data_IF_228422441120
#
_entry.id   IF_228422441120
#
_cell.length_a   1.000
_cell.length_b   1.000
_cell.length_c   1.000
_cell.angle_alpha   90.00
_cell.angle_beta   90.00
_cell.angle_gamma   90.00
#
_symmetry.space_group_name_H-M   'P 1'
#
loop_
_entity.id
_entity.type
_entity.pdbx_description
1 polymer ?
#
# COMPACT_ATOMS: atom_id res chain seq x y z
N UNK A 1 -37.19 26.62 -106.42
CA UNK A 1 -37.92 24.78 -106.90
C UNK A 1 -36.87 23.71 -106.34
N UNK A 2 -36.84 23.40 -105.11
CA UNK A 2 -38.20 22.24 -105.53
C UNK A 2 -38.65 22.78 -103.61
N UNK A 3 -40.04 22.91 -103.33
CA UNK A 3 -40.66 22.20 -102.10
C UNK A 3 -41.46 21.01 -102.80
N UNK A 4 -40.55 20.24 -101.77
CA UNK A 4 -41.40 18.83 -102.00
C UNK A 4 -41.64 18.24 -100.26
N UNK A 5 -43.31 19.14 -100.06
CA UNK A 5 -43.96 17.56 -99.23
C UNK A 5 -43.53 16.52 -98.65
N UNK A 6 -44.05 17.17 -97.33
CA UNK A 6 -43.71 15.88 -96.05
C UNK A 6 -44.80 15.11 -96.44
N UNK A 7 -44.48 13.80 -97.06
CA UNK A 7 -45.40 12.33 -96.80
C UNK A 7 -45.40 11.81 -95.89
N UNK A 8 -46.26 11.80 -94.86
CA UNK A 8 -46.53 10.84 -93.76
C UNK A 8 -47.20 9.55 -94.31
N UNK A 9 -46.22 8.51 -95.26
CA UNK A 9 -46.95 7.23 -95.07
C UNK A 9 -46.94 6.21 -94.08
N UNK A 10 -47.97 5.61 -93.43
CA UNK A 10 -48.26 5.02 -92.63
C UNK A 10 -47.13 3.81 -91.97
N UNK A 11 -46.21 4.07 -93.30
CA UNK A 11 -45.46 2.75 -92.68
C UNK A 11 -44.28 3.19 -92.25
N UNK A 12 -43.63 4.47 -92.24
CA UNK A 12 -42.22 5.27 -91.91
C UNK A 12 -42.42 5.33 -90.50
N UNK A 13 -43.57 5.49 -90.00
CA UNK A 13 -43.80 6.00 -88.49
C UNK A 13 -43.77 4.46 -87.38
N UNK A 14 -43.47 3.87 -88.04
CA UNK A 14 -43.01 2.56 -87.33
C UNK A 14 -41.59 2.22 -87.64
N UNK A 15 -41.17 2.65 -88.40
CA UNK A 15 -39.26 2.88 -88.17
C UNK A 15 -38.51 3.72 -87.80
N UNK A 16 -39.40 5.07 -87.70
CA UNK A 16 -39.31 6.25 -86.76
C UNK A 16 -38.91 5.79 -85.30
N UNK A 17 -39.91 5.07 -84.81
CA UNK A 17 -40.52 4.88 -83.46
C UNK A 17 -39.08 3.61 -82.98
N UNK A 18 -38.83 2.88 -84.28
CA UNK A 18 -37.85 1.96 -83.88
C UNK A 18 -36.28 2.78 -83.86
N UNK A 19 -35.93 3.35 -84.58
CA UNK A 19 -35.08 4.45 -84.74
C UNK A 19 -34.81 5.19 -83.73
N UNK A 20 -36.12 5.76 -82.97
CA UNK A 20 -35.59 6.72 -81.73
C UNK A 20 -35.69 5.64 -80.33
N UNK A 21 -36.31 4.17 -80.58
CA UNK A 21 -36.02 3.23 -79.38
C UNK A 21 -34.54 2.61 -79.41
N UNK A 22 -34.07 2.68 -80.66
CA UNK A 22 -32.72 2.16 -81.18
C UNK A 22 -31.97 3.32 -79.98
N UNK A 23 -31.90 4.57 -80.20
CA UNK A 23 -31.37 5.96 -80.23
C UNK A 23 -31.22 6.06 -78.47
N UNK A 24 -32.32 5.76 -77.92
CA UNK A 24 -32.84 5.47 -76.58
C UNK A 24 -31.76 4.29 -76.07
N UNK A 25 -32.32 3.55 -76.55
CA UNK A 25 -31.47 2.24 -76.07
C UNK A 25 -30.09 2.57 -76.05
N UNK A 26 -29.15 2.90 -76.98
CA UNK A 26 -27.46 3.33 -77.47
C UNK A 26 -27.48 4.56 -76.05
N UNK A 27 -28.30 5.06 -75.54
CA UNK A 27 -27.94 6.28 -74.66
C UNK A 27 -28.10 5.81 -73.50
N UNK A 28 -29.07 4.90 -73.09
CA UNK A 28 -29.47 4.16 -72.14
C UNK A 28 -27.70 3.06 -71.96
N UNK A 29 -27.80 2.54 -73.11
CA UNK A 29 -26.02 1.54 -72.94
C UNK A 29 -24.51 2.22 -72.60
N UNK A 30 -25.02 3.48 -72.96
CA UNK A 30 -23.71 4.67 -72.85
C UNK A 30 -23.70 5.24 -71.18
N UNK A 31 -24.77 5.57 -71.05
CA UNK A 31 -25.39 6.11 -69.32
C UNK A 31 -24.97 4.75 -68.19
N UNK A 32 -25.63 3.49 -68.38
CA UNK A 32 -25.95 2.66 -67.24
C UNK A 32 -24.56 2.33 -66.68
N UNK A 33 -23.57 2.01 -67.55
CA UNK A 33 -22.09 2.20 -66.92
C UNK A 33 -21.23 3.26 -66.21
N UNK A 34 -21.43 4.74 -66.80
CA UNK A 34 -21.14 5.63 -65.61
C UNK A 34 -21.84 5.36 -64.76
N UNK A 35 -23.20 5.63 -64.63
CA UNK A 35 -24.04 5.39 -63.20
C UNK A 35 -23.86 4.43 -61.94
N UNK A 36 -23.78 3.32 -62.62
CA UNK A 36 -22.97 1.75 -62.23
C UNK A 36 -21.77 2.20 -61.36
N UNK A 37 -20.47 2.86 -61.98
CA UNK A 37 -19.33 3.28 -61.57
C UNK A 37 -19.47 3.99 -60.29
N UNK A 38 -20.14 5.45 -60.44
CA UNK A 38 -20.31 6.57 -59.95
C UNK A 38 -21.62 6.14 -58.59
N UNK A 39 -22.47 5.27 -58.39
CA UNK A 39 -23.31 4.65 -57.62
C UNK A 39 -22.39 3.67 -56.64
N UNK A 40 -21.40 2.88 -57.04
CA UNK A 40 -20.41 2.09 -56.75
C UNK A 40 -18.92 2.47 -55.94
N UNK A 41 -18.59 3.67 -56.83
CA UNK A 41 -17.46 4.99 -56.10
C UNK A 41 -18.37 5.08 -54.97
N UNK A 42 -19.62 5.61 -54.73
CA UNK A 42 -20.39 6.22 -53.84
C UNK A 42 -20.76 5.70 -52.56
N UNK A 43 -20.75 4.11 -52.91
CA UNK A 43 -21.09 2.81 -51.68
C UNK A 43 -19.57 2.55 -51.32
N UNK A 44 -18.21 2.55 -51.52
CA UNK A 44 -17.51 2.20 -51.51
C UNK A 44 -16.90 3.41 -50.39
N UNK A 45 -16.94 4.78 -50.26
CA UNK A 45 -16.79 5.99 -49.73
C UNK A 45 -17.90 5.23 -48.79
N UNK A 46 -18.93 5.03 -48.62
CA UNK A 46 -19.82 5.52 -47.20
C UNK A 46 -19.55 4.22 -46.49
N UNK A 47 -19.13 3.13 -46.62
CA UNK A 47 -18.89 1.85 -46.12
C UNK A 47 -17.12 2.45 -45.24
N UNK A 48 -15.95 2.91 -46.13
CA UNK A 48 -15.44 2.92 -45.72
C UNK A 48 -14.94 4.00 -44.75
N UNK A 49 -16.33 5.05 -44.61
CA UNK A 49 -16.52 6.85 -43.61
C UNK A 49 -17.21 5.88 -42.81
N UNK A 50 -18.34 4.64 -42.65
CA UNK A 50 -18.66 4.14 -41.24
C UNK A 50 -18.01 3.15 -40.67
N UNK A 51 -16.73 2.48 -41.88
CA UNK A 51 -15.64 1.41 -41.01
C UNK A 51 -14.74 2.35 -40.04
N UNK A 52 -14.10 3.73 -40.91
CA UNK A 52 -13.62 4.97 -40.24
C UNK A 52 -13.95 4.94 -38.89
N UNK A 53 -15.30 5.69 -39.09
CA UNK A 53 -15.82 6.01 -38.17
C UNK A 53 -16.22 4.84 -36.64
N UNK A 54 -16.37 3.51 -36.62
CA UNK A 54 -16.19 2.67 -36.08
C UNK A 54 -15.36 2.62 -35.52
N UNK A 55 -14.03 2.37 -36.05
CA UNK A 55 -12.85 2.30 -35.11
C UNK A 55 -12.46 3.53 -34.47
N UNK A 56 -12.49 4.49 -35.58
CA UNK A 56 -12.50 6.12 -34.10
C UNK A 56 -13.44 6.01 -33.25
N UNK A 57 -14.73 4.84 -32.88
CA UNK A 57 -15.00 5.09 -32.04
C UNK A 57 -14.49 4.07 -31.04
N UNK A 58 -14.27 3.12 -31.13
CA UNK A 58 -13.30 1.97 -30.67
C UNK A 58 -12.31 2.75 -30.00
N UNK A 59 -11.28 3.17 -30.96
CA UNK A 59 -10.25 4.27 -30.15
C UNK A 59 -10.24 5.29 -28.94
N UNK A 60 -11.38 5.75 -29.38
CA UNK A 60 -11.71 6.82 -28.36
C UNK A 60 -12.24 6.47 -27.06
N UNK A 61 -12.87 5.05 -26.81
CA UNK A 61 -13.70 4.63 -25.83
C UNK A 61 -12.33 4.16 -24.91
N UNK A 62 -11.29 2.97 -25.64
CA UNK A 62 -10.01 3.11 -25.30
C UNK A 62 -9.28 3.98 -24.24
N UNK A 63 -8.90 5.20 -25.32
CA UNK A 63 -8.64 6.89 -25.03
C UNK A 63 -9.29 7.01 -23.32
N UNK A 64 -10.69 7.08 -23.20
CA UNK A 64 -10.87 7.65 -22.38
C UNK A 64 -10.94 6.55 -21.30
N UNK A 65 -11.14 5.18 -21.09
CA UNK A 65 -10.80 4.22 -20.45
C UNK A 65 -9.26 4.37 -20.13
N UNK A 66 -8.36 4.37 -20.96
CA UNK A 66 -6.60 4.56 -20.38
C UNK A 66 -6.70 6.16 -19.29
N UNK A 67 -7.35 6.81 -19.86
CA UNK A 67 -7.45 8.32 -19.03
C UNK A 67 -8.07 7.97 -17.33
N UNK A 68 -9.36 7.03 -17.89
CA UNK A 68 -10.00 7.02 -16.04
C UNK A 68 -8.87 5.95 -15.31
N UNK A 69 -8.40 5.05 -16.09
CA UNK A 69 -6.52 4.35 -15.47
C UNK A 69 -6.17 4.89 -14.60
N UNK A 70 -5.46 5.95 -15.38
CA UNK A 70 -4.57 6.89 -14.79
C UNK A 70 -4.91 7.36 -13.86
N UNK A 71 -6.02 8.36 -14.29
CA UNK A 71 -6.57 9.16 -12.85
C UNK A 71 -7.09 7.96 -11.66
N UNK A 72 -7.36 6.90 -11.54
CA UNK A 72 -7.28 6.04 -10.32
C UNK A 72 -6.18 5.43 -9.87
N UNK A 73 -4.96 5.40 -10.80
CA UNK A 73 -3.40 4.72 -10.77
C UNK A 73 -3.03 6.15 -9.68
N UNK A 74 -2.89 7.20 -10.50
CA UNK A 74 -2.87 8.85 -9.18
C UNK A 74 -3.77 8.95 -8.13
N UNK A 75 -4.51 8.99 -8.09
CA UNK A 75 -6.08 8.76 -6.77
C UNK A 75 -4.78 7.20 -5.98
N UNK A 76 -4.48 6.33 -6.05
CA UNK A 76 -4.18 5.49 -5.46
C UNK A 76 -2.66 6.02 -5.29
N UNK A 77 -2.08 6.32 -5.80
CA UNK A 77 -0.12 6.60 -5.63
C UNK A 77 -0.72 7.66 -4.18
N UNK A 78 -1.53 8.48 -4.66
CA UNK A 78 -1.93 9.71 -3.15
C UNK A 78 -2.01 8.91 -2.40
N UNK A 79 -3.16 8.18 -2.27
CA UNK A 79 -3.28 7.43 -0.98
C UNK A 79 -2.01 6.27 -0.20
N UNK A 80 -1.23 5.69 -0.96
CA UNK A 80 -0.57 5.24 -1.12
C UNK A 80 0.94 5.77 -0.04
N UNK A 81 1.01 7.17 -0.89
CA UNK A 81 1.98 7.88 0.02
C UNK A 81 1.33 8.52 0.76
N UNK A 82 0.08 8.54 1.39
CA UNK A 82 -0.58 9.02 3.00
C UNK A 82 -0.23 8.07 3.83
N UNK A 83 0.89 8.46 4.37
CA UNK A 83 1.40 7.10 5.44
C UNK A 83 0.12 6.95 5.83
N UNK A 84 -0.18 5.65 6.06
CA UNK A 84 -1.14 4.58 6.66
C UNK A 84 -1.10 4.71 8.10
N UNK A 85 0.24 4.73 9.11
CA UNK A 85 0.60 5.70 9.96
C UNK A 85 1.24 6.50 10.02
N UNK A 86 1.07 7.69 10.91
CA UNK A 86 1.20 8.37 11.54
C UNK A 86 2.16 7.69 12.95
N UNK A 87 3.08 7.03 12.61
CA UNK A 87 4.31 6.49 13.78
C UNK A 87 4.68 7.86 14.63
N UNK A 88 4.70 9.19 13.53
CA UNK A 88 5.09 10.21 14.29
C UNK A 88 4.26 10.87 13.66
N UNK A 89 3.67 12.11 14.15
CA UNK A 89 3.22 13.36 13.58
C UNK A 89 4.35 13.77 12.96
N UNK A 90 4.58 14.26 11.79
CA UNK A 90 6.16 15.07 11.17
C UNK A 90 6.17 16.24 12.05
N UNK A 91 6.80 16.03 13.54
CA UNK A 91 7.19 17.25 13.83
C UNK A 91 8.06 17.54 12.96
N UNK A 92 7.32 19.46 12.89
CA UNK A 92 8.47 19.80 11.81
C UNK A 92 10.13 19.90 12.60
N UNK A 93 10.43 19.70 11.72
CA UNK A 93 12.37 19.42 11.89
C UNK A 93 12.97 21.20 12.82
N UNK A 94 12.46 21.82 13.25
CA UNK A 94 12.84 23.07 14.03
C UNK A 94 12.20 22.10 15.73
N UNK A 95 11.54 21.57 15.92
CA UNK A 95 11.04 20.62 17.07
C UNK A 95 11.85 18.94 17.35
N UNK A 96 12.18 19.08 16.20
CA UNK A 96 13.27 16.64 16.53
C UNK A 96 13.64 17.06 17.38
N UNK A 97 14.86 18.35 17.84
CA UNK A 97 16.10 18.35 18.80
C UNK A 97 14.93 18.56 20.24
N UNK A 98 14.12 19.43 20.36
CA UNK A 98 13.31 19.32 21.53
C UNK A 98 12.26 18.04 22.11
N UNK A 99 11.94 17.13 21.11
CA UNK A 99 11.42 16.02 21.34
C UNK A 99 12.25 14.98 21.83
N UNK A 100 13.29 15.14 20.90
CA UNK A 100 14.74 14.13 21.04
C UNK A 100 14.94 14.42 22.71
N UNK A 101 15.38 14.93 23.09
CA UNK A 101 15.61 15.64 24.39
C UNK A 101 14.50 15.11 25.49
N UNK A 102 13.15 15.53 25.15
CA UNK A 102 12.52 15.43 25.83
C UNK A 102 11.96 14.14 26.15
N UNK A 103 12.07 12.75 25.17
CA UNK A 103 11.93 11.57 24.95
C UNK A 103 13.03 11.02 25.86
N UNK A 104 14.46 11.48 26.28
CA UNK A 104 15.26 11.08 26.45
C UNK A 104 14.93 11.84 28.01
N UNK A 105 14.67 12.60 28.48
CA UNK A 105 14.61 12.64 29.85
C UNK A 105 13.70 11.72 30.28
N UNK A 106 12.60 11.97 29.88
CA UNK A 106 11.09 11.38 30.01
C UNK A 106 11.51 9.58 30.13
N UNK A 107 12.69 8.79 29.64
CA UNK A 107 13.30 7.49 29.87
C UNK A 107 14.08 7.79 30.96
N UNK A 108 14.49 8.81 31.30
CA UNK A 108 15.76 8.64 32.56
C UNK A 108 14.54 8.79 33.58
N UNK A 109 13.81 9.79 33.42
CA UNK A 109 12.54 10.13 34.66
C UNK A 109 12.13 8.89 35.02
N UNK A 110 11.50 7.86 34.08
CA UNK A 110 10.54 6.66 33.94
C UNK A 110 12.00 5.76 35.42
N UNK A 111 13.19 5.61 34.69
CA UNK A 111 14.04 4.76 35.03
C UNK A 111 14.26 5.01 36.83
N UNK A 112 14.69 6.11 36.83
CA UNK A 112 14.99 7.03 38.20
C UNK A 112 13.43 6.49 39.40
N UNK A 113 12.41 6.47 38.69
CA UNK A 113 11.05 6.50 39.55
C UNK A 113 11.00 4.80 39.87
N UNK A 114 11.45 4.17 38.78
CA UNK A 114 11.46 3.01 38.99
C UNK A 114 11.90 2.01 40.23
N UNK A 115 13.14 2.80 39.80
CA UNK A 115 14.11 2.56 40.99
C UNK A 115 14.07 2.67 42.51
N UNK A 116 13.33 4.15 42.31
CA UNK A 116 12.66 4.77 43.87
C UNK A 116 11.66 3.72 44.35
N UNK A 117 10.86 3.53 43.67
CA UNK A 117 9.64 2.78 44.07
C UNK A 117 10.20 1.17 44.42
N UNK A 118 11.23 1.00 43.77
CA UNK A 118 11.84 -0.43 44.08
C UNK A 118 12.82 -0.77 45.60
N UNK A 119 13.29 0.70 45.71
CA UNK A 119 13.42 0.89 46.82
C UNK A 119 12.46 1.12 48.16
N UNK A 120 11.14 1.65 47.68
CA UNK A 120 10.69 1.52 48.44
C UNK A 120 9.64 0.54 49.45
N UNK A 121 9.73 -0.31 47.82
CA UNK A 121 8.43 -2.03 48.55
C UNK A 121 9.89 -3.03 49.05
N UNK A 122 11.10 -2.61 49.06
CA UNK A 122 12.32 -3.23 50.29
C UNK A 122 12.06 -2.50 51.39
N UNK A 123 11.56 -1.27 51.95
CA UNK A 123 11.50 -1.09 53.09
C UNK A 123 10.93 -1.62 54.25
N UNK A 124 9.73 -2.42 54.08
CA UNK A 124 9.10 -2.94 54.58
C UNK A 124 9.68 -4.48 54.56
N UNK A 125 10.49 -5.07 53.76
CA UNK A 125 11.19 -6.52 54.43
C UNK A 125 12.40 -6.10 55.49
N UNK A 126 12.73 -5.33 55.89
CA UNK A 126 13.90 -4.39 56.42
C UNK A 126 13.76 -4.89 57.88
N UNK A 127 12.52 -4.63 58.44
CA UNK A 127 12.33 -5.28 60.30
C UNK A 127 12.44 -6.78 59.65
N UNK A 128 12.18 -7.37 59.17
CA UNK A 128 11.79 -8.97 58.88
C UNK A 128 12.93 -9.72 58.98
N UNK A 129 14.05 -8.62 58.48
CA UNK A 129 15.70 -8.84 58.10
C UNK A 129 16.49 -8.89 58.98
N UNK A 130 16.06 -7.97 59.90
CA UNK A 130 16.89 -7.04 61.21
C UNK A 130 16.35 -8.64 62.13
N UNK A 131 14.94 -8.77 62.68
CA UNK A 131 14.46 -9.71 63.17
C UNK A 131 15.23 -11.21 62.86
N UNK A 132 14.92 -11.88 61.56
CA UNK A 132 16.32 -12.93 61.76
C UNK A 132 18.28 -12.53 62.34
N UNK A 133 18.49 -11.09 61.95
CA UNK A 133 19.71 -10.92 62.21
C UNK A 133 20.19 -10.76 63.79
N UNK A 134 18.53 -10.24 64.40
CA UNK A 134 18.79 -10.35 65.60
C UNK A 134 19.14 -12.22 66.67
N UNK A 135 17.78 -12.94 65.72
CA UNK A 135 18.22 -14.16 65.97
C UNK A 135 19.50 -15.06 65.81
N UNK A 136 20.13 -15.19 64.52
CA UNK A 136 20.98 -15.24 63.84
C UNK A 136 22.38 -15.07 65.21
N UNK A 137 22.24 -13.52 65.76
CA UNK A 137 23.38 -13.24 66.85
C UNK A 137 22.92 -13.39 67.98
N UNK A 138 22.13 -13.93 68.87
CA UNK A 138 21.36 -14.23 69.94
C UNK A 138 22.00 -16.11 69.39
N UNK A 139 21.88 -16.52 68.38
CA UNK A 139 22.51 -18.07 68.78
C UNK A 139 23.85 -18.01 68.26
N UNK A 140 24.97 -17.00 67.69
CA UNK A 140 26.00 -16.68 68.07
C UNK A 140 26.34 -16.29 69.77
N UNK A 141 25.82 -15.68 69.80
CA UNK A 141 26.19 -15.44 71.55
C UNK A 141 26.56 -17.07 72.75
N UNK A 142 25.23 -17.28 72.40
CA UNK A 142 25.04 -18.44 73.07
C UNK A 142 26.46 -19.56 72.28
N UNK A 143 26.69 -19.87 71.21
CA UNK A 143 27.55 -20.46 70.90
C UNK A 143 29.36 -19.82 71.66
N UNK A 144 29.18 -18.98 71.65
CA UNK A 144 30.44 -18.27 72.08
C UNK A 144 30.32 -18.59 74.01
N UNK A 145 29.62 -18.37 74.34
CA UNK A 145 29.26 -18.84 75.75
C UNK A 145 29.80 -20.43 76.20
N UNK A 146 29.13 -21.21 74.92
CA UNK A 146 29.63 -22.98 75.01
C UNK A 146 30.82 -22.95 74.52
N UNK A 147 31.71 -22.25 73.56
CA UNK A 147 32.85 -22.29 73.70
C UNK A 147 33.93 -21.86 74.47
N UNK A 148 33.74 -21.00 75.07
CA UNK A 148 34.26 -20.31 76.48
C UNK A 148 34.42 -21.40 77.71
N UNK A 149 33.16 -21.89 78.02
CA UNK A 149 32.73 -23.17 78.99
C UNK A 149 33.99 -24.42 78.33
N UNK A 150 33.82 -24.67 77.32
CA UNK A 150 34.68 -25.87 76.83
C UNK A 150 36.24 -25.26 76.71
N UNK A 151 36.59 -24.24 76.19
CA UNK A 151 37.94 -23.89 76.93
C UNK A 151 38.34 -23.97 78.24
N UNK A 152 37.98 -23.51 79.52
CA UNK A 152 37.86 -23.44 80.42
C UNK A 152 38.04 -25.06 81.00
N UNK A 153 37.03 -25.90 80.55
CA UNK A 153 37.19 -27.17 80.60
C UNK A 153 38.55 -27.90 80.47
N UNK A 154 38.72 -27.40 79.34
CA UNK A 154 40.24 -27.68 78.50
C UNK A 154 41.85 -27.55 79.44
N UNK A 155 41.17 -26.24 79.88
CA UNK A 155 42.49 -25.51 80.40
C UNK A 155 42.40 -26.51 82.10
N UNK A 156 41.17 -26.74 83.24
CA UNK A 156 41.34 -27.16 83.98
C UNK A 156 41.75 -28.59 83.98
N UNK A 157 41.34 -29.29 82.97
CA UNK A 157 42.11 -30.41 82.71
C UNK A 157 43.47 -30.87 82.37
N UNK A 158 43.74 -29.65 81.15
CA UNK A 158 45.56 -29.38 81.23
C UNK A 158 46.13 -29.25 82.70
N UNK A 159 46.08 -28.36 83.20
CA UNK A 159 46.78 -28.30 85.25
C UNK A 159 46.43 -30.04 85.69
N UNK A 160 45.17 -30.64 85.85
CA UNK A 160 45.30 -31.94 86.33
C UNK A 160 46.39 -32.72 86.13
N UNK A 161 46.41 -32.55 84.42
CA UNK A 161 47.40 -33.52 84.02
C UNK A 161 48.69 -33.21 84.33
N UNK A 162 49.27 -31.82 84.75
CA UNK A 162 50.41 -31.63 85.07
C UNK A 162 50.44 -31.44 86.14
N UNK A 163 49.98 -32.01 87.11
CA UNK A 163 49.84 -31.90 88.87
C UNK A 163 50.11 -33.78 88.50
N UNK A 164 49.08 -34.57 88.18
CA UNK A 164 49.31 -35.71 88.03
C UNK A 164 50.74 -36.99 87.67
N UNK A 165 51.19 -35.76 86.97
CA UNK A 165 52.72 -36.09 86.26
C UNK A 165 53.79 -35.66 86.50
N UNK A 166 53.31 -34.92 87.98
CA UNK A 166 54.64 -34.34 88.74
C UNK A 166 55.39 -34.83 89.49
N UNK A 167 54.33 -36.06 90.38
CA UNK A 167 54.92 -37.21 91.52
C UNK A 167 56.19 -38.26 90.65
#
# INVERSE_FOLDING_TARGET
TLDLTRREDPCFGKFLETEEMGNLQAEINEVQPLLLSACTQHLISTLQLYFIGKKCGILQGMSRHLEAVLRQKEALRKRLLKPRCQESLPIEATFHKDVVELLKEAVTFIEKLESHLETLRSIPKIPNMMKNMDTALAKTEVLVMELEELADEILKWREQQKEAYSD
#
